data_IF_358999080666
#
_entry.id   IF_358999080666
#
_cell.length_a   1.000
_cell.length_b   1.000
_cell.length_c   1.000
_cell.angle_alpha   90.00
_cell.angle_beta   90.00
_cell.angle_gamma   90.00
#
_symmetry.space_group_name_H-M   'P 1'
#
loop_
_entity.id
_entity.type
_entity.pdbx_description
1 polymer ?
#
# COMPACT_ATOMS: atom_id res chain seq x y z
N UNK A 1 -37.63 -33.77 52.44
CA UNK A 1 -35.72 -33.71 51.74
C UNK A 1 -36.10 -34.78 50.47
N UNK A 2 -35.37 -34.45 49.13
CA UNK A 2 -34.90 -34.93 48.38
C UNK A 2 -34.61 -33.69 47.36
N UNK A 3 -33.42 -32.74 47.55
CA UNK A 3 -33.09 -32.02 46.48
C UNK A 3 -32.33 -32.21 45.36
N UNK A 4 -32.81 -32.91 43.87
CA UNK A 4 -32.12 -33.17 43.10
C UNK A 4 -30.53 -32.64 42.78
N UNK A 5 -29.68 -32.81 42.75
CA UNK A 5 -27.98 -32.17 42.63
C UNK A 5 -27.74 -32.06 41.57
N UNK A 6 -27.53 -31.06 40.68
CA UNK A 6 -27.92 -30.40 39.14
C UNK A 6 -26.37 -30.93 38.77
N UNK A 7 -26.10 -31.31 37.51
CA UNK A 7 -24.92 -31.98 36.85
C UNK A 7 -24.04 -30.72 36.64
N UNK A 8 -24.56 -29.43 36.75
CA UNK A 8 -23.51 -28.43 36.33
C UNK A 8 -22.13 -28.19 37.24
N UNK A 9 -22.98 -28.68 38.55
CA UNK A 9 -21.57 -28.42 40.11
C UNK A 9 -20.66 -29.58 39.51
N UNK A 10 -20.76 -30.80 39.08
CA UNK A 10 -19.64 -31.81 38.91
C UNK A 10 -18.69 -31.18 37.75
N UNK A 11 -18.87 -30.58 36.66
CA UNK A 11 -17.76 -30.00 36.12
C UNK A 11 -17.05 -28.87 36.70
N UNK A 12 -17.54 -28.10 37.51
CA UNK A 12 -16.57 -27.45 38.05
C UNK A 12 -16.07 -27.44 38.98
N UNK A 13 -16.28 -28.44 39.82
CA UNK A 13 -15.14 -28.80 40.60
C UNK A 13 -14.06 -30.06 39.89
N UNK A 14 -14.03 -30.44 38.62
CA UNK A 14 -12.81 -30.87 38.32
C UNK A 14 -12.06 -30.50 37.13
N UNK A 15 -12.68 -28.88 37.13
CA UNK A 15 -12.00 -27.95 36.35
C UNK A 15 -10.99 -27.13 37.49
N UNK A 16 -11.25 -26.93 38.76
CA UNK A 16 -10.16 -26.72 39.42
C UNK A 16 -9.75 -27.38 40.47
N UNK A 17 -9.25 -28.67 40.08
CA UNK A 17 -8.49 -29.58 40.64
C UNK A 17 -7.12 -29.81 40.04
N UNK A 18 -7.09 -29.52 38.28
CA UNK A 18 -5.93 -29.51 37.47
C UNK A 18 -5.05 -28.33 37.67
N UNK A 19 -5.72 -26.70 38.20
CA UNK A 19 -4.94 -25.95 38.12
C UNK A 19 -3.77 -25.76 39.38
N UNK A 20 -3.94 -26.80 40.85
CA UNK A 20 -3.62 -27.05 41.90
C UNK A 20 -2.18 -27.96 42.11
N UNK A 21 -1.47 -28.75 41.26
CA UNK A 21 -0.67 -29.72 41.52
C UNK A 21 0.33 -29.80 40.48
N UNK A 22 1.05 -28.58 40.11
CA UNK A 22 2.53 -28.06 40.14
C UNK A 22 3.06 -27.00 40.27
N UNK A 23 2.97 -26.53 42.08
CA UNK A 23 3.24 -25.85 42.55
C UNK A 23 4.02 -26.31 43.58
N UNK A 24 5.22 -27.23 43.36
CA UNK A 24 6.10 -28.07 44.26
C UNK A 24 7.37 -28.78 44.02
N UNK A 25 8.27 -28.04 44.07
CA UNK A 25 9.61 -28.07 44.56
C UNK A 25 10.36 -28.94 43.26
N UNK A 26 11.47 -28.13 43.07
CA UNK A 26 12.91 -28.55 43.46
C UNK A 26 13.97 -26.81 43.52
N UNK A 27 14.50 -26.90 44.56
CA UNK A 27 15.27 -25.94 45.07
C UNK A 27 16.92 -27.39 45.08
N UNK A 28 17.75 -27.39 44.16
CA UNK A 28 18.99 -26.85 44.52
C UNK A 28 19.65 -26.86 43.20
N UNK A 29 20.80 -25.67 42.55
CA UNK A 29 22.07 -26.00 41.77
C UNK A 29 21.86 -25.60 40.36
N UNK A 30 22.75 -24.43 39.93
CA UNK A 30 23.13 -23.57 39.30
C UNK A 30 22.14 -23.35 37.43
N UNK A 31 22.21 -22.14 37.67
CA UNK A 31 22.46 -21.10 36.22
C UNK A 31 21.50 -21.68 35.38
N UNK A 32 20.30 -20.90 35.49
CA UNK A 32 19.81 -19.42 34.38
C UNK A 32 19.74 -20.19 33.00
N UNK A 33 18.69 -20.63 32.53
CA UNK A 33 18.06 -18.96 31.28
C UNK A 33 16.90 -20.50 30.77
N UNK A 34 15.41 -19.80 31.25
CA UNK A 34 14.37 -20.64 30.41
C UNK A 34 14.33 -20.81 29.33
N UNK A 35 14.32 -22.17 28.59
CA UNK A 35 14.04 -22.20 27.47
C UNK A 35 12.66 -23.23 27.50
N UNK A 36 11.60 -22.43 27.24
CA UNK A 36 10.40 -22.69 27.11
C UNK A 36 9.81 -23.04 25.83
N UNK A 37 9.71 -24.54 25.02
CA UNK A 37 9.31 -25.02 23.98
C UNK A 37 7.70 -24.63 23.79
N UNK A 38 7.23 -23.28 23.99
CA UNK A 38 5.70 -23.53 23.33
C UNK A 38 5.76 -23.00 22.45
N UNK A 39 5.01 -24.42 21.41
CA UNK A 39 5.23 -24.18 19.95
C UNK A 39 3.74 -23.03 20.33
N UNK A 40 4.44 -21.36 20.24
CA UNK A 40 3.62 -20.61 19.35
C UNK A 40 3.63 -20.90 18.15
N UNK A 41 2.31 -21.19 17.51
CA UNK A 41 1.93 -20.82 16.32
C UNK A 41 1.99 -19.61 16.02
N UNK A 42 3.40 -19.02 15.49
CA UNK A 42 3.68 -18.06 15.44
C UNK A 42 2.79 -17.61 13.78
N UNK A 43 1.67 -17.15 13.70
CA UNK A 43 1.35 -16.16 12.83
C UNK A 43 2.33 -15.46 12.60
N UNK A 44 3.47 -15.62 11.65
CA UNK A 44 4.14 -14.51 11.51
C UNK A 44 3.21 -13.48 10.51
N UNK A 45 2.93 -12.39 10.86
CA UNK A 45 2.56 -11.37 10.36
C UNK A 45 3.37 -11.08 9.03
N UNK A 46 2.85 -11.13 7.83
CA UNK A 46 3.79 -11.27 6.37
C UNK A 46 3.68 -10.32 6.03
N UNK A 47 3.30 -9.36 6.71
CA UNK A 47 2.63 -7.69 6.49
C UNK A 47 3.97 -6.85 6.76
N UNK A 48 4.65 -6.54 6.08
CA UNK A 48 5.54 -5.47 6.80
C UNK A 48 5.20 -3.90 7.27
N UNK A 49 5.12 -4.04 7.77
CA UNK A 49 5.09 -2.73 8.15
C UNK A 49 6.52 -1.99 8.58
N UNK A 50 6.47 -0.86 7.96
CA UNK A 50 7.45 -0.29 7.41
C UNK A 50 8.45 0.29 8.61
N UNK A 51 9.84 0.46 9.30
CA UNK A 51 9.79 0.92 10.40
C UNK A 51 10.68 1.97 10.08
N UNK A 52 10.61 2.70 9.03
CA UNK A 52 10.64 4.39 9.12
C UNK A 52 9.33 5.18 9.04
N UNK A 53 8.36 4.78 9.57
CA UNK A 53 6.91 5.20 9.81
C UNK A 53 7.17 5.59 11.08
N UNK A 54 7.33 7.52 11.20
CA UNK A 54 7.33 8.49 11.87
C UNK A 54 5.88 9.13 11.99
N UNK A 55 5.43 9.08 13.15
CA UNK A 55 4.45 10.37 13.84
C UNK A 55 4.54 11.46 13.38
N UNK A 56 4.04 12.47 12.78
CA UNK A 56 3.93 14.19 12.86
C UNK A 56 3.91 14.30 14.60
N UNK A 57 4.02 15.28 14.68
CA UNK A 57 3.80 16.34 16.03
C UNK A 57 2.29 16.30 16.60
N UNK A 58 1.29 15.88 15.94
CA UNK A 58 0.27 15.55 16.24
C UNK A 58 0.23 14.19 16.88
N UNK A 59 1.22 13.34 16.88
CA UNK A 59 1.28 11.97 16.99
C UNK A 59 0.03 11.56 16.52
N UNK A 60 -0.11 12.06 14.87
CA UNK A 60 -0.56 11.31 13.87
C UNK A 60 0.31 10.20 12.94
N UNK A 61 0.51 9.52 11.82
CA UNK A 61 0.76 8.70 11.21
C UNK A 61 0.56 8.72 9.72
N UNK A 62 1.01 9.07 8.86
CA UNK A 62 0.57 9.44 7.10
C UNK A 62 0.91 8.02 6.70
N UNK A 63 0.30 7.40 6.04
CA UNK A 63 1.03 5.73 5.46
C UNK A 63 0.01 5.53 4.44
N UNK A 64 0.64 4.56 3.65
CA UNK A 64 -0.04 3.36 2.46
C UNK A 64 0.00 2.33 2.76
N UNK A 65 -1.27 2.20 2.57
CA UNK A 65 -1.78 0.46 3.16
C UNK A 65 -1.78 -0.37 1.50
N UNK A 66 -1.13 -0.92 1.08
CA UNK A 66 -1.16 -1.37 0.05
C UNK A 66 -1.42 -3.03 -0.18
N UNK A 67 -2.56 -3.45 -0.77
CA UNK A 67 -3.27 -4.95 -0.74
C UNK A 67 -2.58 -5.59 -1.73
N UNK A 68 -3.19 -7.19 -1.66
CA UNK A 68 -2.95 -8.18 -2.56
C UNK A 68 -3.73 -7.81 -3.67
N UNK A 69 -3.34 -8.02 -5.20
CA UNK A 69 -3.75 -7.52 -6.56
C UNK A 69 -5.23 -9.06 -6.61
N UNK A 70 -6.46 -8.46 -6.68
CA UNK A 70 -7.02 -9.72 -7.03
C UNK A 70 -6.81 -10.40 -8.30
N UNK A 71 -7.49 -11.20 -8.72
CA UNK A 71 -7.13 -12.28 -9.86
C UNK A 71 -7.48 -11.67 -10.91
N UNK A 72 -6.76 -11.33 -12.25
CA UNK A 72 -6.60 -9.95 -12.86
C UNK A 72 -8.51 -10.05 -14.14
N UNK A 73 -8.34 -11.44 -14.28
CA UNK A 73 -9.69 -11.85 -15.20
C UNK A 73 -11.11 -11.98 -14.51
N UNK A 74 -11.08 -11.90 -12.96
CA UNK A 74 -12.53 -11.78 -12.60
C UNK A 74 -13.29 -10.32 -12.54
N UNK A 75 -12.27 -9.18 -13.12
CA UNK A 75 -13.04 -8.30 -13.22
C UNK A 75 -13.08 -7.71 -14.38
N UNK A 76 -12.21 -7.83 -15.69
CA UNK A 76 -12.74 -7.91 -16.77
C UNK A 76 -13.98 -8.31 -17.20
N UNK A 77 -14.96 -9.27 -17.13
CA UNK A 77 -16.17 -9.67 -17.16
C UNK A 77 -16.88 -8.88 -16.57
N UNK A 78 -16.76 -8.43 -15.87
CA UNK A 78 -17.94 -7.32 -14.73
C UNK A 78 -17.96 -6.24 -15.42
N UNK A 79 -16.64 -6.00 -15.40
CA UNK A 79 -16.33 -4.07 -16.05
C UNK A 79 -17.23 -4.19 -17.68
N UNK A 80 -17.23 -5.65 -18.19
CA UNK A 80 -17.80 -5.47 -19.76
C UNK A 80 -19.16 -5.26 -19.12
N UNK A 81 -19.64 -6.05 -18.54
CA UNK A 81 -21.37 -6.55 -17.89
C UNK A 81 -21.44 -4.76 -17.74
N UNK A 82 -20.99 -4.15 -16.98
CA UNK A 82 -21.39 -2.73 -16.48
C UNK A 82 -21.15 -1.66 -17.50
N UNK A 83 -20.36 -1.92 -18.64
CA UNK A 83 -20.04 -1.02 -19.34
C UNK A 83 -21.07 -0.60 -20.66
N UNK A 84 -21.03 -2.23 -20.71
CA UNK A 84 -22.26 -2.44 -22.24
C UNK A 84 -20.76 -2.45 -23.04
N UNK A 85 -21.28 -3.75 -24.34
CA UNK A 85 -20.72 -3.83 -25.49
C UNK A 85 -20.23 -2.67 -26.54
N UNK A 86 -20.29 -1.23 -25.97
CA UNK A 86 -19.78 -0.33 -26.84
C UNK A 86 -19.11 0.44 -26.55
N UNK A 87 -18.66 0.03 -25.25
CA UNK A 87 -17.39 0.80 -24.26
C UNK A 87 -16.05 0.61 -24.52
N UNK A 88 -15.12 1.78 -24.78
CA UNK A 88 -13.78 1.68 -25.51
C UNK A 88 -13.15 0.20 -24.29
N UNK A 89 -11.98 -0.30 -25.33
CA UNK A 89 -11.38 -1.27 -24.29
C UNK A 89 -10.65 -0.55 -23.09
N UNK A 90 -10.12 0.99 -22.81
CA UNK A 90 -9.22 1.65 -22.49
C UNK A 90 -10.62 1.88 -20.98
N UNK A 91 -11.63 2.22 -21.24
CA UNK A 91 -13.05 2.36 -20.19
C UNK A 91 -13.52 1.36 -19.66
N UNK A 92 -13.25 -0.17 -20.23
CA UNK A 92 -13.53 -1.28 -19.37
C UNK A 92 -12.17 -1.54 -18.38
N UNK A 93 -10.80 -1.67 -19.00
CA UNK A 93 -9.68 -1.76 -18.03
C UNK A 93 -9.86 -0.49 -16.98
N UNK A 94 -9.92 0.54 -17.47
CA UNK A 94 -10.14 1.41 -16.11
C UNK A 94 -11.31 0.89 -15.00
N UNK A 95 -12.28 0.06 -15.83
CA UNK A 95 -13.34 -0.15 -14.35
C UNK A 95 -13.09 -1.29 -13.69
N UNK A 96 -12.31 -2.14 -14.87
CA UNK A 96 -11.71 -3.30 -14.22
C UNK A 96 -11.30 -3.16 -13.06
N UNK A 97 -9.77 -2.17 -13.25
CA UNK A 97 -8.91 -1.76 -12.10
C UNK A 97 -9.56 -1.40 -10.91
N UNK A 98 -10.91 -0.08 -10.95
CA UNK A 98 -11.29 -0.05 -9.91
C UNK A 98 -11.87 -0.93 -9.01
N UNK A 99 -13.02 -1.78 -9.79
CA UNK A 99 -13.49 -2.95 -9.35
C UNK A 99 -12.50 -3.89 -8.49
N UNK A 100 -11.53 -4.09 -8.93
CA UNK A 100 -10.13 -5.01 -8.51
C UNK A 100 -9.85 -4.20 -7.04
N UNK A 101 -9.56 -2.62 -6.92
CA UNK A 101 -8.90 -2.12 -6.18
C UNK A 101 -10.22 -1.89 -4.47
N UNK A 102 -11.52 -2.53 -5.06
CA UNK A 102 -12.29 -1.59 -4.01
C UNK A 102 -12.83 -3.08 -3.74
N UNK A 103 -12.46 -3.87 -4.37
CA UNK A 103 -12.45 -5.91 -3.91
C UNK A 103 -11.29 -5.72 -3.05
N UNK A 104 -10.12 -5.41 -2.93
CA UNK A 104 -9.19 -5.72 -2.31
C UNK A 104 -9.05 -4.65 -1.03
N UNK A 105 -9.53 -3.85 -1.17
CA UNK A 105 -9.86 -2.25 0.00
C UNK A 105 -10.73 -3.15 0.86
N UNK A 106 -11.95 -3.24 0.28
CA UNK A 106 -12.75 -3.81 1.20
C UNK A 106 -13.23 -4.00 2.71
N UNK A 107 -12.30 -5.10 3.05
CA UNK A 107 -12.19 -4.84 4.84
C UNK A 107 -11.36 -4.22 5.28
N UNK A 108 -10.07 -3.43 4.75
CA UNK A 108 -9.85 -1.85 5.62
C UNK A 108 -10.61 -1.42 5.67
N UNK A 109 -11.65 -1.10 4.51
CA UNK A 109 -12.40 0.05 4.69
C UNK A 109 -13.27 -0.09 5.77
N UNK A 110 -14.12 -1.35 5.57
CA UNK A 110 -14.78 -1.48 6.94
C UNK A 110 -13.91 -1.27 8.66
N UNK A 111 -12.75 -1.73 8.46
CA UNK A 111 -12.22 -1.57 9.77
C UNK A 111 -11.98 -0.17 9.68
N UNK A 112 -11.37 1.14 9.20
CA UNK A 112 -11.21 2.15 8.93
C UNK A 112 -12.61 3.53 8.86
N UNK A 113 -13.62 2.72 8.60
CA UNK A 113 -15.12 3.39 9.05
C UNK A 113 -15.29 3.30 10.46
N UNK A 114 -14.87 3.03 11.17
CA UNK A 114 -15.54 1.83 12.55
C UNK A 114 -14.43 2.38 13.59
N UNK A 115 -13.01 3.27 13.14
CA UNK A 115 -12.12 2.89 14.04
C UNK A 115 -11.69 4.68 14.75
N UNK A 116 -11.95 5.00 15.76
CA UNK A 116 -12.20 6.56 16.54
C UNK A 116 -10.81 7.10 16.61
N UNK A 117 -9.30 6.16 15.74
CA UNK A 117 -8.45 6.44 15.89
C UNK A 117 -7.56 7.05 14.62
N UNK A 118 -8.64 7.15 13.59
CA UNK A 118 -8.60 7.51 12.14
C UNK A 118 -9.25 8.79 11.62
N UNK A 119 -7.93 9.70 11.31
CA UNK A 119 -8.51 10.87 11.33
C UNK A 119 -9.26 10.77 9.77
N UNK A 120 -8.46 10.24 8.36
CA UNK A 120 -8.73 10.34 7.73
C UNK A 120 -8.47 9.35 6.56
N UNK A 121 -9.32 9.50 6.09
CA UNK A 121 -8.73 8.17 5.00
C UNK A 121 -9.22 8.17 3.06
N UNK A 122 -7.99 7.42 2.57
CA UNK A 122 -8.41 8.01 1.40
C UNK A 122 -7.92 6.60 0.34
N UNK A 123 -9.62 6.50 -0.80
CA UNK A 123 -8.95 4.81 -1.40
C UNK A 123 -8.58 5.29 -2.72
N UNK A 124 -7.23 4.84 -2.99
CA UNK A 124 -7.03 5.15 -4.46
C UNK A 124 -7.38 4.34 -5.39
N UNK A 125 -8.46 4.88 -5.90
CA UNK A 125 -9.15 4.34 -6.99
C UNK A 125 -8.68 3.18 -7.92
N UNK A 126 -7.48 3.51 -8.52
CA UNK A 126 -6.94 2.73 -9.34
C UNK A 126 -5.68 1.68 -8.59
N UNK A 127 -5.45 2.19 -8.02
CA UNK A 127 -4.04 1.54 -7.16
C UNK A 127 -4.62 0.61 -6.56
N UNK A 128 -4.39 -0.82 -5.97
CA UNK A 128 -4.56 -1.50 -4.88
C UNK A 128 -4.16 -0.89 -3.41
N UNK A 129 -4.26 -0.02 -3.49
CA UNK A 129 -3.68 1.20 -1.85
C UNK A 129 -4.27 2.22 -1.35
N UNK A 130 -4.96 2.15 0.06
CA UNK A 130 -5.15 3.38 1.02
C UNK A 130 -4.43 4.09 1.82
N UNK A 131 -4.70 5.74 1.06
CA UNK A 131 -3.60 6.15 2.31
C UNK A 131 -4.53 6.52 3.62
N UNK A 132 -4.38 6.79 4.73
CA UNK A 132 -4.75 6.55 6.09
C UNK A 132 -4.10 7.69 6.77
N UNK A 133 -4.87 8.62 7.59
CA UNK A 133 -4.18 9.73 8.58
C UNK A 133 -4.78 8.77 10.07
N UNK A 134 -3.77 8.69 11.15
CA UNK A 134 -4.45 8.43 12.27
C UNK A 134 -3.41 8.00 13.22
N UNK A 135 -3.77 7.45 14.49
CA UNK A 135 -2.84 7.23 15.44
C UNK A 135 -2.22 6.21 15.15
N UNK A 136 -0.55 5.89 15.66
CA UNK A 136 0.00 4.64 14.99
C UNK A 136 -0.90 3.60 15.78
N UNK A 137 -1.57 3.16 16.60
CA UNK A 137 -2.00 1.83 17.30
C UNK A 137 -2.81 1.13 16.18
N UNK A 138 -3.45 2.01 14.99
CA UNK A 138 -4.32 1.63 13.62
C UNK A 138 -2.86 0.80 12.78
N UNK A 139 -1.69 0.84 13.12
CA UNK A 139 -0.71 -0.02 12.19
C UNK A 139 -1.16 -1.36 12.17
N UNK A 140 -1.28 -1.94 14.02
CA UNK A 140 -1.68 -3.45 14.30
C UNK A 140 -2.58 -3.71 13.55
N UNK A 141 -3.70 -3.10 14.01
CA UNK A 141 -4.86 -3.59 13.31
C UNK A 141 -5.21 -3.97 11.67
N UNK A 142 -4.52 -3.13 10.93
CA UNK A 142 -4.59 -3.26 9.29
C UNK A 142 -3.03 -4.37 9.12
N UNK A 143 -2.30 -4.31 9.83
CA UNK A 143 -1.51 -5.55 9.82
C UNK A 143 -1.96 -6.78 9.65
N UNK A 144 -2.87 -6.78 10.47
CA UNK A 144 -3.76 -8.35 10.27
C UNK A 144 -4.56 -8.78 9.71
N UNK A 145 -5.01 -7.68 9.18
CA UNK A 145 -5.88 -7.78 7.58
C UNK A 145 -4.98 -8.69 6.99
N UNK A 146 -5.80 -10.05 6.58
CA UNK A 146 -5.70 -10.94 5.06
C UNK A 146 -4.93 -10.33 4.12
N UNK A 147 -6.05 -9.79 3.65
CA UNK A 147 -5.40 -9.01 1.98
C UNK A 147 -4.25 -7.86 2.23
N UNK A 148 -3.79 -6.89 3.13
CA UNK A 148 -2.34 -6.11 3.34
C UNK A 148 -1.41 -6.96 3.14
N UNK A 149 -0.36 -6.33 2.03
CA UNK A 149 0.50 -6.36 1.67
C UNK A 149 1.99 -5.57 2.39
N UNK A 150 1.77 -4.47 2.77
CA UNK A 150 2.34 -3.78 2.94
C UNK A 150 2.22 -2.79 3.78
N UNK A 151 2.48 -1.96 4.29
CA UNK A 151 2.03 -0.67 5.19
C UNK A 151 3.06 0.31 4.60
N UNK A 152 3.51 1.85 4.58
CA UNK A 152 4.70 2.33 4.25
C UNK A 152 4.66 4.09 4.62
N UNK A 153 5.34 4.73 4.54
CA UNK A 153 5.45 6.44 5.02
C UNK A 153 4.46 6.50 3.60
N UNK A 154 3.84 7.67 3.99
CA UNK A 154 3.22 8.60 2.36
C UNK A 154 4.22 9.76 2.51
N UNK A 155 4.97 9.54 1.95
CA UNK A 155 6.55 10.58 1.57
C UNK A 155 6.17 11.51 0.77
N UNK A 156 6.68 12.84 1.07
CA UNK A 156 6.51 13.71 0.16
C UNK A 156 7.60 13.62 -1.07
N UNK A 157 7.04 13.74 -1.88
CA UNK A 157 8.27 14.00 -3.41
C UNK A 157 9.39 15.31 -3.56
N UNK A 158 10.12 15.53 -3.71
CA UNK A 158 10.68 16.69 -4.01
C UNK A 158 11.25 16.75 -5.15
N UNK A 159 10.68 17.88 -5.61
CA UNK A 159 10.64 18.22 -7.28
C UNK A 159 12.65 18.29 -7.35
N UNK A 160 12.75 17.45 -8.42
CA UNK A 160 14.56 17.60 -8.65
C UNK A 160 14.61 19.11 -9.67
N UNK A 161 15.07 19.97 -9.74
CA UNK A 161 15.44 21.10 -10.35
C UNK A 161 17.05 20.58 -10.73
N UNK A 162 16.53 20.14 -12.31
CA UNK A 162 18.19 19.73 -12.78
C UNK A 162 19.04 20.81 -12.74
N UNK A 163 20.65 20.63 -12.44
CA UNK A 163 21.68 21.62 -12.77
C UNK A 163 21.42 22.23 -13.90
N UNK A 164 21.66 23.49 -14.07
CA UNK A 164 21.85 23.90 -15.72
C UNK A 164 23.29 23.05 -16.14
N UNK A 165 23.35 22.52 -16.62
CA UNK A 165 23.99 22.11 -17.53
C UNK A 165 24.37 23.23 -18.48
N UNK A 166 25.72 24.42 -18.54
CA UNK A 166 25.80 24.97 -19.51
C UNK A 166 27.19 24.58 -20.25
N UNK A 167 26.70 23.83 -21.06
CA UNK A 167 27.47 23.52 -22.33
C UNK A 167 28.05 24.26 -23.05
N UNK A 168 29.22 25.12 -22.97
CA UNK A 168 29.39 25.54 -24.22
C UNK A 168 29.47 24.84 -25.42
N UNK A 169 28.70 25.27 -26.46
CA UNK A 169 28.71 24.66 -27.83
C UNK A 169 30.27 24.82 -28.49
N UNK A 170 30.91 24.25 -28.16
CA UNK A 170 32.14 24.02 -28.85
C UNK A 170 33.09 24.67 -28.32
N UNK A 171 34.49 24.78 -27.97
CA UNK A 171 35.74 25.70 -27.82
C UNK A 171 35.45 25.96 -26.17
N UNK A 172 36.47 26.42 -25.69
CA UNK A 172 37.39 27.30 -24.16
C UNK A 172 36.19 28.10 -23.77
N UNK A 173 36.09 27.45 -22.18
CA UNK A 173 35.90 28.64 -21.40
C UNK A 173 35.98 30.15 -21.10
N UNK A 174 36.53 30.54 -22.17
CA UNK A 174 36.79 32.34 -21.82
C UNK A 174 35.98 33.10 -22.94
N UNK A 175 34.57 33.37 -22.13
CA UNK A 175 33.83 34.69 -22.89
C UNK A 175 32.94 34.60 -24.15
N UNK A 176 32.52 33.36 -24.49
CA UNK A 176 31.10 33.02 -25.12
C UNK A 176 29.94 33.50 -24.84
N UNK A 177 28.98 34.77 -25.17
CA UNK A 177 27.69 34.75 -24.01
C UNK A 177 27.24 33.79 -24.94
N UNK A 178 26.28 32.48 -23.79
CA UNK A 178 25.81 31.71 -23.80
C UNK A 178 24.38 32.00 -24.55
N UNK A 179 24.27 31.74 -25.91
CA UNK A 179 23.58 31.81 -26.51
C UNK A 179 22.60 31.04 -26.60
N UNK A 180 21.08 31.05 -25.65
CA UNK A 180 20.41 30.09 -25.21
C UNK A 180 19.47 29.63 -26.51
N UNK A 181 19.17 29.81 -28.16
CA UNK A 181 18.27 29.33 -28.46
C UNK A 181 19.62 28.15 -29.19
N UNK A 182 20.94 28.52 -29.25
CA UNK A 182 22.00 27.48 -30.13
C UNK A 182 22.16 26.15 -28.90
N UNK A 183 21.78 26.82 -27.81
CA UNK A 183 22.19 25.60 -26.57
C UNK A 183 20.91 24.43 -26.50
N UNK A 184 19.36 25.16 -27.03
CA UNK A 184 18.47 24.27 -27.22
C UNK A 184 18.47 23.36 -27.92
N UNK A 185 18.64 24.23 -29.22
CA UNK A 185 19.23 23.56 -30.65
C UNK A 185 20.26 22.54 -30.46
N UNK A 186 21.22 22.52 -29.72
CA UNK A 186 22.56 21.35 -29.68
C UNK A 186 21.55 20.43 -28.47
N UNK A 187 20.82 21.14 -27.97
CA UNK A 187 20.00 19.98 -27.26
C UNK A 187 18.77 18.86 -27.82
N UNK A 188 18.06 19.19 -28.58
CA UNK A 188 17.41 18.98 -28.86
C UNK A 188 17.92 17.97 -30.43
N UNK A 189 19.14 18.90 -30.72
CA UNK A 189 19.93 17.68 -31.80
C UNK A 189 20.77 16.64 -31.14
N UNK A 190 20.83 16.46 -29.53
CA UNK A 190 21.52 15.50 -29.25
C UNK A 190 20.13 14.54 -28.69
N UNK A 191 19.16 15.02 -28.13
CA UNK A 191 18.30 13.64 -28.18
C UNK A 191 17.44 13.03 -29.56
N UNK A 192 18.24 13.77 -30.52
CA UNK A 192 17.47 12.86 -32.04
C UNK A 192 16.22 13.72 -32.26
N UNK A 193 15.41 15.05 -31.60
CA UNK A 193 13.93 14.79 -32.03
C UNK A 193 13.74 15.14 -33.59
N UNK A 194 14.67 15.42 -34.28
CA UNK A 194 14.40 15.20 -35.90
C UNK A 194 14.05 14.23 -36.41
N UNK A 195 14.43 12.99 -35.64
CA UNK A 195 14.16 11.55 -36.19
C UNK A 195 12.16 11.36 -35.56
N UNK A 196 11.91 12.08 -34.72
CA UNK A 196 10.66 11.39 -34.17
C UNK A 196 9.67 12.70 -34.91
N UNK A 197 9.83 13.87 -35.05
CA UNK A 197 9.06 14.81 -35.32
C UNK A 197 8.46 14.80 -37.13
N UNK A 198 9.48 14.14 -38.04
CA UNK A 198 9.36 13.82 -39.59
C UNK A 198 8.12 12.46 -39.78
N UNK A 199 8.25 12.11 -38.77
CA UNK A 199 7.54 10.73 -38.82
C UNK A 199 6.16 11.02 -38.17
N UNK A 200 5.95 11.73 -37.95
CA UNK A 200 4.67 12.72 -37.59
C UNK A 200 3.46 13.84 -38.80
N UNK A 201 3.62 13.46 -39.59
CA UNK A 201 2.46 13.97 -40.33
C UNK A 201 1.52 13.81 -40.11
N UNK A 202 0.87 14.44 -39.12
CA UNK A 202 -0.85 14.20 -38.94
C UNK A 202 -1.33 14.40 -39.90
N UNK A 203 -2.48 13.43 -40.48
CA UNK A 203 -3.00 14.37 -41.45
C UNK A 203 -4.14 14.85 -41.09
N UNK A 204 -4.08 15.89 -41.84
CA UNK A 204 -5.05 17.66 -41.61
C UNK A 204 -6.31 17.22 -42.26
N UNK A 205 -7.39 16.93 -41.25
CA UNK A 205 -8.54 16.60 -41.95
C UNK A 205 -9.27 17.63 -42.71
N UNK A 206 -9.17 16.98 -44.20
CA UNK A 206 -9.58 18.15 -45.71
C UNK A 206 -11.25 18.93 -44.83
N UNK A 207 -10.60 19.83 -44.63
CA UNK A 207 -11.67 20.82 -44.60
C UNK A 207 -12.81 21.05 -45.64
N UNK A 208 -14.14 20.01 -45.43
CA UNK A 208 -15.31 20.21 -46.39
C UNK A 208 -15.62 21.46 -46.82
N UNK A 209 -14.93 21.69 -48.04
CA UNK A 209 -15.63 22.89 -48.69
C UNK A 209 -16.57 22.65 -49.26
N UNK A 210 -17.80 22.68 -49.32
CA UNK A 210 -18.72 22.92 -49.94
C UNK A 210 -19.26 24.10 -50.36
#
# INVERSE_FOLDING_TARGET
MKQELNPARKVLALLLTVFLVFTGAIIDGAKASALESSSQITIKAKNKIDSTIAANQDGLVDVLVTFQDDVPDRRLGEAKRLLGSQASPAAISLKAAQLRAQAAQKSAQAFLADNPKVKKYESLEIANTIRVVGKQEILQGLSKLSPVVSITPNRMAQMIVPAKTSQAVGGSSRSAAINPEEEIEANLRAIRVNKVWTEKTLPVPELLLV
#
